data_IF_010678702376
#
_entry.id   IF_010678702376
#
_cell.length_a   1.000
_cell.length_b   1.000
_cell.length_c   1.000
_cell.angle_alpha   90.00
_cell.angle_beta   90.00
_cell.angle_gamma   90.00
#
_symmetry.space_group_name_H-M   'P 1'
#
loop_
_entity.id
_entity.type
_entity.pdbx_description
1 polymer ?
#
# COMPACT_ATOMS: atom_id res chain seq x y z
N UNK A 1 -22.89 8.36 6.96
CA UNK A 1 -21.21 9.67 7.29
C UNK A 1 -20.51 8.27 7.68
N UNK A 2 -19.87 7.64 7.54
CA UNK A 2 -17.95 7.04 7.66
C UNK A 2 -17.50 7.86 7.12
N UNK A 3 -16.72 8.80 7.79
CA UNK A 3 -15.61 9.40 7.99
C UNK A 3 -14.72 7.93 7.43
N UNK A 4 -14.10 7.82 6.46
CA UNK A 4 -13.31 6.62 6.37
C UNK A 4 -12.25 6.63 7.17
N UNK A 5 -11.85 5.01 8.54
CA UNK A 5 -11.30 5.80 9.50
C UNK A 5 -9.99 5.34 9.23
N UNK A 6 -9.80 5.37 7.40
CA UNK A 6 -7.88 5.98 7.18
C UNK A 6 -7.43 7.27 6.97
N UNK A 7 -8.87 8.09 6.77
CA UNK A 7 -8.48 9.44 6.50
C UNK A 7 -8.17 10.07 8.79
N UNK A 8 -9.25 9.98 9.31
CA UNK A 8 -8.70 10.71 10.51
C UNK A 8 -7.58 9.70 10.88
N UNK A 9 -6.95 8.26 10.53
CA UNK A 9 -5.33 7.70 10.98
C UNK A 9 -4.09 8.89 10.60
N UNK A 10 -4.54 9.21 9.27
CA UNK A 10 -3.60 9.68 8.24
C UNK A 10 -3.65 11.07 9.18
N UNK A 11 -4.67 12.10 9.50
CA UNK A 11 -4.46 13.48 9.99
C UNK A 11 -3.93 13.23 11.18
N UNK A 12 -4.22 12.12 12.34
CA UNK A 12 -3.41 11.60 13.59
C UNK A 12 -1.66 11.48 13.09
N UNK A 13 -1.45 10.89 12.05
CA UNK A 13 0.26 10.88 11.81
C UNK A 13 0.85 11.99 11.20
N UNK A 14 0.27 13.15 11.17
CA UNK A 14 0.38 13.93 10.13
C UNK A 14 0.99 13.94 8.82
N UNK A 15 0.39 12.41 8.00
CA UNK A 15 0.29 12.31 6.57
C UNK A 15 -0.73 12.72 5.80
N UNK A 16 -0.33 13.76 4.84
CA UNK A 16 -0.68 13.60 3.96
C UNK A 16 -0.95 13.20 2.78
N UNK A 17 -2.34 13.03 2.82
CA UNK A 17 -2.77 11.53 2.07
C UNK A 17 -2.98 12.11 0.42
N UNK A 18 -2.27 11.38 -0.69
CA UNK A 18 -2.56 11.56 -2.28
C UNK A 18 -3.38 10.25 -2.51
N UNK A 19 -4.51 10.20 -2.61
CA UNK A 19 -5.51 9.61 -2.44
C UNK A 19 -6.22 9.87 -3.88
N UNK A 20 -6.64 9.23 -4.95
CA UNK A 20 -7.32 10.21 -6.05
C UNK A 20 -9.03 9.99 -5.43
N UNK A 21 -9.35 10.71 -5.10
CA UNK A 21 -11.07 10.57 -4.84
C UNK A 21 -11.56 9.44 -6.23
N UNK A 22 -12.79 8.68 -5.65
CA UNK A 22 -13.31 7.47 -6.02
C UNK A 22 -14.70 8.67 -7.17
N UNK A 23 -14.82 8.60 -7.94
CA UNK A 23 -15.96 9.41 -8.76
C UNK A 23 -17.05 8.66 -9.06
N UNK A 24 -17.53 7.24 -8.24
CA UNK A 24 -18.65 6.63 -8.01
C UNK A 24 -19.16 7.21 -6.80
N UNK A 25 -17.88 7.86 -5.60
CA UNK A 25 -19.00 7.64 -4.70
C UNK A 25 -18.26 9.17 -3.76
N UNK A 26 -17.93 9.80 -4.83
CA UNK A 26 -17.23 11.59 -4.51
C UNK A 26 -18.51 12.38 -3.68
N UNK A 27 -18.03 12.48 -2.14
CA UNK A 27 -19.25 13.50 -1.96
C UNK A 27 -18.57 14.50 -2.26
N UNK A 28 -19.13 15.95 -3.27
CA UNK A 28 -18.19 17.25 -3.67
C UNK A 28 -18.21 18.27 -2.73
N UNK A 29 -18.00 17.96 -1.44
CA UNK A 29 -18.44 18.72 -0.37
C UNK A 29 -16.62 19.59 0.04
N UNK A 30 -15.70 18.81 -0.26
CA UNK A 30 -14.47 19.55 0.19
C UNK A 30 -13.33 18.98 -1.33
N UNK A 31 -12.83 20.44 -2.02
CA UNK A 31 -11.71 19.79 -2.55
C UNK A 31 -10.07 19.13 -1.73
N UNK A 32 -10.20 18.37 -1.81
CA UNK A 32 -8.86 17.41 -1.00
C UNK A 32 -7.62 18.33 -1.88
N UNK A 33 -6.54 17.95 -0.86
CA UNK A 33 -5.27 18.23 -1.48
C UNK A 33 -4.52 16.80 -2.23
N UNK A 34 -4.38 17.35 -3.71
CA UNK A 34 -4.09 16.15 -4.63
C UNK A 34 -2.73 16.39 -5.23
N UNK A 35 -1.62 16.25 -5.17
CA UNK A 35 -0.32 15.73 -5.70
C UNK A 35 -0.38 14.99 -7.19
N UNK A 36 -0.99 15.56 -8.34
CA UNK A 36 -0.90 14.85 -9.68
C UNK A 36 0.54 14.29 -10.36
N UNK A 37 1.51 14.97 -9.72
CA UNK A 37 3.41 14.98 -10.08
C UNK A 37 3.68 13.06 -9.22
N UNK A 38 3.03 13.69 -7.78
CA UNK A 38 3.08 12.33 -7.11
C UNK A 38 2.49 11.27 -7.36
N UNK A 39 1.41 11.37 -7.62
CA UNK A 39 0.41 10.16 -8.18
C UNK A 39 0.77 9.50 -9.47
N UNK A 40 0.91 10.24 -10.56
CA UNK A 40 1.79 9.73 -12.02
C UNK A 40 2.66 9.19 -11.32
N UNK A 41 3.49 9.09 -10.24
CA UNK A 41 4.62 7.65 -9.69
C UNK A 41 4.21 6.49 -9.22
N UNK A 42 2.51 6.38 -8.99
CA UNK A 42 2.04 5.05 -8.19
C UNK A 42 2.56 3.46 -9.00
N UNK A 43 2.71 3.89 -10.59
CA UNK A 43 2.55 2.75 -10.82
C UNK A 43 4.00 1.97 -10.28
N UNK A 44 4.83 2.50 -10.13
CA UNK A 44 6.17 1.74 -9.70
C UNK A 44 5.80 0.97 -8.49
N UNK A 45 5.16 1.19 -7.18
CA UNK A 45 4.55 1.12 -6.19
C UNK A 45 3.36 0.07 -6.53
N UNK A 46 2.31 0.04 -7.15
CA UNK A 46 1.66 -0.93 -7.31
C UNK A 46 2.23 -2.30 -8.14
N UNK A 47 2.91 -1.98 -9.28
CA UNK A 47 3.78 -2.95 -9.72
C UNK A 47 4.20 -3.72 -8.86
N UNK A 48 5.71 -3.16 -7.44
CA UNK A 48 5.97 -3.49 -6.24
C UNK A 48 4.60 -4.53 -5.90
N UNK A 49 3.73 -4.19 -5.18
CA UNK A 49 2.29 -4.92 -4.22
C UNK A 49 2.62 -6.11 -5.25
N UNK A 50 1.64 -5.78 -7.02
CA UNK A 50 1.17 -6.84 -7.44
C UNK A 50 2.50 -8.10 -7.84
N UNK A 51 3.52 -7.97 -7.76
CA UNK A 51 4.97 -8.79 -7.63
C UNK A 51 4.74 -9.08 -6.29
N UNK A 52 4.54 -8.48 -5.11
CA UNK A 52 4.56 -9.30 -3.50
C UNK A 52 2.97 -9.87 -3.40
N UNK A 53 2.18 -9.16 -4.15
CA UNK A 53 0.60 -10.30 -4.28
C UNK A 53 0.87 -11.68 -4.78
N UNK A 54 1.66 -11.61 -6.02
CA UNK A 54 2.35 -12.83 -6.71
C UNK A 54 2.91 -13.87 -5.83
N UNK A 55 3.63 -13.66 -4.74
CA UNK A 55 4.38 -14.59 -4.18
C UNK A 55 2.95 -14.94 -2.86
N UNK A 56 1.82 -16.33 -3.93
CA UNK A 56 1.47 -16.86 -3.10
C UNK A 56 1.74 -17.98 -1.54
N UNK A 57 3.26 -17.78 -1.10
CA UNK A 57 3.56 -18.16 0.01
C UNK A 57 3.08 -17.08 1.39
N UNK A 58 3.59 -16.17 0.99
CA UNK A 58 2.70 -14.98 1.76
C UNK A 58 1.35 -15.10 1.55
N UNK A 59 0.78 -15.24 0.83
CA UNK A 59 -1.17 -15.36 0.93
C UNK A 59 -1.52 -16.67 2.12
N UNK A 60 -0.66 -16.62 2.98
CA UNK A 60 -1.44 -17.26 4.08
C UNK A 60 -2.34 -16.07 4.65
N UNK A 61 -3.21 -16.17 4.02
CA UNK A 61 -4.45 -15.16 4.33
C UNK A 61 -5.07 -15.14 6.11
N UNK A 62 -4.22 -15.81 6.71
CA UNK A 62 -4.42 -15.84 8.57
C UNK A 62 -3.81 -15.11 9.30
N UNK A 63 -2.82 -14.43 8.91
CA UNK A 63 -1.63 -13.61 9.30
C UNK A 63 -2.36 -12.23 9.55
N UNK A 64 -2.84 -12.65 11.37
CA UNK A 64 -3.39 -10.99 12.28
C UNK A 64 -2.52 -9.90 12.50
N UNK A 65 -1.39 -10.71 12.49
CA UNK A 65 -0.16 -9.72 13.64
C UNK A 65 0.75 -9.20 12.65
N UNK A 66 0.73 -7.69 12.72
CA UNK A 66 1.91 -7.09 12.12
C UNK A 66 3.11 -7.36 12.02
N UNK A 67 3.88 -8.46 13.42
CA UNK A 67 5.17 -8.37 13.01
C UNK A 67 5.30 -9.88 12.18
N UNK A 68 4.34 -10.82 12.15
CA UNK A 68 4.68 -11.12 11.51
C UNK A 68 4.23 -11.41 9.81
N UNK A 69 3.79 -10.70 9.55
CA UNK A 69 2.81 -10.00 8.11
C UNK A 69 5.23 -9.46 7.62
N UNK A 70 5.65 -8.67 8.41
CA UNK A 70 6.65 -8.09 8.00
C UNK A 70 7.67 -8.89 8.31
N UNK A 71 7.86 -9.86 8.87
CA UNK A 71 8.63 -10.94 8.76
C UNK A 71 8.60 -11.43 7.49
N UNK A 72 7.50 -11.90 7.29
CA UNK A 72 7.34 -12.68 6.19
C UNK A 72 8.10 -11.56 4.84
N UNK A 73 7.62 -10.16 4.65
CA UNK A 73 8.58 -9.68 3.77
C UNK A 73 9.72 -9.53 3.81
N UNK A 74 10.22 -9.40 4.96
CA UNK A 74 12.03 -9.76 4.78
C UNK A 74 11.98 -11.21 4.02
N UNK A 75 11.33 -12.26 4.49
CA UNK A 75 11.92 -13.76 4.16
C UNK A 75 11.91 -13.60 2.23
N UNK A 76 10.55 -12.95 2.00
CA UNK A 76 10.30 -12.60 0.45
C UNK A 76 11.17 -11.71 -0.14
N UNK A 77 11.71 -10.90 0.47
CA UNK A 77 13.18 -9.85 -0.17
C UNK A 77 14.31 -10.64 -0.07
N UNK A 78 14.59 -11.78 0.91
CA UNK A 78 15.89 -12.27 0.91
C UNK A 78 15.74 -13.36 -0.15
N UNK A 79 14.99 -14.26 -0.21
CA UNK A 79 14.81 -15.27 -1.48
C UNK A 79 14.86 -15.10 -2.77
N UNK A 80 14.17 -13.48 -2.93
CA UNK A 80 14.39 -13.00 -3.75
C UNK A 80 15.89 -12.47 -4.35
N UNK A 81 16.06 -11.84 -3.57
CA UNK A 81 17.54 -11.73 -3.43
C UNK A 81 19.02 -12.91 -4.02
N UNK A 82 18.48 -13.78 -2.90
CA UNK A 82 19.04 -15.03 -3.23
C UNK A 82 18.66 -15.74 -4.81
N UNK A 83 17.64 -15.37 -4.99
CA UNK A 83 17.86 -15.68 -6.56
C UNK A 83 18.42 -14.90 -7.73
N UNK A 84 18.52 -14.06 -7.61
CA UNK A 84 19.24 -12.65 -8.10
C UNK A 84 21.20 -12.89 -7.95
N UNK A 85 21.43 -13.39 -6.87
CA UNK A 85 22.62 -13.89 -6.95
C UNK A 85 23.00 -14.99 -7.49
N UNK A 86 23.39 -15.11 -8.71
CA UNK A 86 24.45 -16.15 -9.42
C UNK A 86 25.28 -16.89 -8.50
N UNK A 87 25.40 -17.77 -7.77
CA UNK A 87 26.44 -18.61 -7.39
C UNK A 87 26.88 -19.22 -8.94
#
# INVERSE_FOLDING_TARGET
MIINNSEIFCIKKEIIENIKENPRNGDAKYEKYFDYKLYKRRFKIEKANAWLDSFKVLLVRFETLSITWRNLHYLAFSILFLKKIKV
#
